data_IF_250532666749
#
_entry.id   IF_250532666749
#
_cell.length_a   1.000
_cell.length_b   1.000
_cell.length_c   1.000
_cell.angle_alpha   90.00
_cell.angle_beta   90.00
_cell.angle_gamma   90.00
#
_symmetry.space_group_name_H-M   'P 1'
#
loop_
_entity.id
_entity.type
_entity.pdbx_description
1 polymer ?
#
# COMPACT_ATOMS: atom_id res chain seq x y z
N UNK A 1 -20.42 -17.42 4.99
CA UNK A 1 -19.71 -16.15 5.51
C UNK A 1 -19.06 -15.41 4.43
N UNK A 2 -18.94 -14.29 4.28
CA UNK A 2 -18.09 -13.31 3.75
C UNK A 2 -17.52 -12.23 4.69
N UNK A 3 -16.11 -12.55 4.77
CA UNK A 3 -15.20 -11.56 5.45
C UNK A 3 -14.40 -11.08 4.43
N UNK A 4 -14.62 -9.61 4.56
CA UNK A 4 -13.86 -8.80 3.69
C UNK A 4 -12.67 -8.23 4.42
N UNK A 5 -11.69 -7.70 3.77
CA UNK A 5 -10.75 -7.25 3.90
C UNK A 5 -10.01 -7.48 5.64
N UNK A 6 -9.87 -9.12 6.08
CA UNK A 6 -9.00 -10.02 7.12
C UNK A 6 -7.54 -9.58 7.24
N UNK A 7 -7.31 -8.58 7.70
CA UNK A 7 -5.61 -7.92 7.71
C UNK A 7 -4.97 -7.71 9.13
N UNK A 8 -4.76 -6.84 9.88
CA UNK A 8 -4.30 -6.82 11.33
C UNK A 8 -5.31 -8.32 12.47
N UNK A 9 -6.44 -8.42 11.92
CA UNK A 9 -7.42 -9.05 13.35
C UNK A 9 -7.27 -10.55 12.87
N UNK A 10 -5.93 -11.34 12.25
CA UNK A 10 -6.09 -12.58 11.90
C UNK A 10 -5.94 -13.26 13.01
N UNK A 11 -4.99 -12.94 14.47
CA UNK A 11 -5.31 -13.67 15.44
C UNK A 11 -6.56 -13.80 16.10
N UNK A 12 -8.06 -13.08 15.77
CA UNK A 12 -9.25 -13.70 16.00
C UNK A 12 -9.82 -14.32 14.88
N UNK A 13 -9.13 -14.25 13.93
CA UNK A 13 -9.45 -15.50 12.74
C UNK A 13 -8.81 -16.89 13.42
N UNK A 14 -8.25 -17.02 13.93
CA UNK A 14 -7.41 -18.57 14.39
C UNK A 14 -8.23 -19.01 14.95
N UNK A 15 -8.83 -18.33 16.72
CA UNK A 15 -9.89 -18.38 17.24
C UNK A 15 -11.02 -18.47 16.71
N UNK A 16 -11.66 -17.97 15.57
CA UNK A 16 -12.70 -18.05 15.07
C UNK A 16 -12.97 -19.53 14.21
N UNK A 17 -11.75 -19.71 13.31
CA UNK A 17 -11.61 -20.69 12.77
C UNK A 17 -11.59 -22.43 13.41
N UNK A 18 -10.95 -22.21 14.69
CA UNK A 18 -11.29 -23.26 15.73
C UNK A 18 -12.77 -23.45 16.65
N UNK A 19 -13.06 -22.64 16.29
CA UNK A 19 -14.71 -22.51 17.42
C UNK A 19 -15.83 -23.07 15.80
N UNK A 20 -15.52 -22.72 15.09
CA UNK A 20 -16.19 -23.42 13.35
C UNK A 20 -16.11 -24.51 13.24
N UNK A 21 -14.11 -25.17 13.30
CA UNK A 21 -14.29 -26.73 13.65
C UNK A 21 -14.43 -27.35 14.95
N UNK A 22 -14.98 -26.90 15.65
CA UNK A 22 -15.69 -27.44 16.90
C UNK A 22 -16.96 -27.83 16.90
N UNK A 23 -17.53 -27.27 15.76
CA UNK A 23 -18.93 -26.83 15.14
C UNK A 23 -19.74 -28.31 14.54
N UNK A 24 -20.10 -29.34 15.80
CA UNK A 24 -20.08 -30.54 14.59
C UNK A 24 -21.32 -30.76 14.06
N UNK A 25 -22.51 -29.70 14.38
CA UNK A 25 -23.95 -29.78 13.79
C UNK A 25 -24.08 -28.54 12.55
N UNK A 26 -22.90 -28.19 12.27
CA UNK A 26 -23.23 -26.97 10.78
C UNK A 26 -22.11 -26.95 9.75
N UNK A 27 -22.21 -27.20 7.99
CA UNK A 27 -21.13 -26.82 7.16
C UNK A 27 -21.32 -25.56 7.12
N UNK A 28 -20.30 -25.34 7.03
CA UNK A 28 -19.68 -23.50 7.07
C UNK A 28 -19.08 -23.47 5.65
N UNK A 29 -19.30 -22.70 4.62
CA UNK A 29 -18.20 -21.83 3.77
C UNK A 29 -18.28 -20.64 3.54
N UNK A 30 -17.04 -20.55 4.15
CA UNK A 30 -16.37 -18.70 4.21
C UNK A 30 -15.30 -18.47 3.10
N UNK A 31 -16.05 -17.46 2.67
CA UNK A 31 -15.02 -16.51 1.61
C UNK A 31 -14.28 -15.59 2.35
N UNK A 32 -12.94 -15.56 2.66
CA UNK A 32 -12.40 -14.13 2.74
C UNK A 32 -11.12 -13.61 1.67
N UNK A 33 -10.89 -12.19 2.06
CA UNK A 33 -10.26 -11.85 1.01
C UNK A 33 -9.35 -10.94 1.90
N UNK A 34 -8.21 -10.92 1.98
CA UNK A 34 -7.03 -10.36 2.40
C UNK A 34 -6.05 -10.36 1.57
N UNK A 35 -5.27 -9.64 1.90
CA UNK A 35 -3.66 -9.47 1.05
C UNK A 35 -2.70 -10.76 1.80
N UNK A 36 -2.15 -11.14 0.30
CA UNK A 36 -1.43 -12.76 0.74
C UNK A 36 -0.38 -12.36 1.82
N UNK A 37 0.15 -11.17 2.10
CA UNK A 37 1.69 -11.08 2.95
C UNK A 37 0.85 -10.41 3.95
N UNK A 38 -0.27 -10.02 4.01
CA UNK A 38 -0.71 -9.85 5.67
C UNK A 38 -1.50 -11.17 6.39
N UNK A 39 -1.89 -11.97 5.44
CA UNK A 39 -2.27 -13.21 5.99
C UNK A 39 -1.13 -13.94 6.23
N UNK A 40 -0.11 -13.90 5.70
CA UNK A 40 1.09 -14.36 6.45
C UNK A 40 2.01 -13.98 7.34
N UNK A 41 1.62 -12.72 7.54
CA UNK A 41 2.58 -11.59 8.55
C UNK A 41 1.75 -11.83 9.67
N UNK A 42 0.41 -11.72 9.83
CA UNK A 42 -0.23 -11.67 10.79
C UNK A 42 -0.70 -13.14 11.52
N UNK A 43 -0.05 -14.30 10.75
CA UNK A 43 -0.47 -15.51 11.73
C UNK A 43 -1.50 -16.30 11.41
N UNK A 44 -1.99 -15.87 9.97
CA UNK A 44 -3.34 -16.59 9.27
C UNK A 44 -2.80 -18.07 9.42
N UNK A 45 -3.29 -19.01 10.10
CA UNK A 45 -2.86 -20.58 10.48
C UNK A 45 -4.27 -21.04 9.70
N UNK A 46 -4.13 -22.16 8.63
CA UNK A 46 -4.52 -23.32 7.72
C UNK A 46 -4.88 -24.36 8.85
N UNK A 47 -3.80 -24.60 9.55
CA UNK A 47 -4.36 -26.21 10.04
C UNK A 47 -5.87 -26.44 10.86
N UNK A 48 -6.71 -25.63 10.84
CA UNK A 48 -7.81 -25.89 11.68
C UNK A 48 -9.17 -25.75 10.18
N UNK A 49 -8.41 -25.52 9.28
CA UNK A 49 -9.26 -26.04 8.36
C UNK A 49 -9.12 -27.03 7.43
N UNK A 50 -10.32 -27.89 6.94
CA UNK A 50 -10.86 -29.05 6.22
C UNK A 50 -10.50 -28.85 5.04
N UNK A 51 -10.55 -27.57 4.39
CA UNK A 51 -10.58 -27.56 3.01
C UNK A 51 -10.49 -25.76 2.59
N UNK A 52 -8.99 -25.87 2.51
CA UNK A 52 -8.94 -24.35 2.06
C UNK A 52 -8.14 -24.38 0.54
N UNK A 53 -9.20 -23.38 -0.44
CA UNK A 53 -9.16 -22.87 -1.95
C UNK A 53 -8.57 -21.07 -1.45
N UNK A 54 -6.84 -21.31 -2.10
CA UNK A 54 -6.63 -19.68 -2.50
C UNK A 54 -6.74 -19.43 -3.85
N UNK A 55 -7.52 -18.46 -4.24
CA UNK A 55 -7.47 -17.83 -5.07
C UNK A 55 -6.81 -16.77 -5.39
N UNK A 56 -5.91 -16.37 -6.33
CA UNK A 56 -5.34 -15.19 -6.29
C UNK A 56 -5.93 -14.53 -7.82
N UNK A 57 -6.81 -13.44 -7.64
CA UNK A 57 -7.48 -13.05 -8.54
C UNK A 57 -6.92 -12.11 -9.59
N UNK A 58 -6.51 -12.60 -10.67
CA UNK A 58 -5.42 -11.90 -12.29
C UNK A 58 -6.59 -11.79 -12.89
N UNK A 59 -6.51 -10.08 -13.56
CA UNK A 59 -7.11 -10.35 -14.44
C UNK A 59 -6.66 -10.64 -15.89
N UNK A 60 -7.62 -11.78 -16.56
CA UNK A 60 -7.87 -12.12 -17.56
C UNK A 60 -7.55 -11.61 -18.81
N UNK A 61 -7.57 -11.67 -20.17
CA UNK A 61 -7.06 -11.08 -21.42
C UNK A 61 -8.97 -10.95 -21.72
N UNK A 62 -9.33 -11.57 -21.67
CA UNK A 62 -11.09 -11.80 -21.77
C UNK A 62 -11.87 -10.71 -20.77
N UNK A 63 -11.53 -10.74 -19.49
CA UNK A 63 -12.10 -9.58 -18.24
C UNK A 63 -11.53 -8.62 -18.91
N UNK A 64 -10.03 -8.13 -19.47
CA UNK A 64 -10.08 -7.03 -19.67
C UNK A 64 -10.58 -6.71 -21.01
N UNK A 65 -10.72 -7.35 -22.13
CA UNK A 65 -11.99 -6.97 -23.32
C UNK A 65 -13.22 -6.76 -22.53
N UNK A 66 -13.91 -7.44 -21.61
CA UNK A 66 -15.31 -6.70 -21.16
C UNK A 66 -15.64 -6.09 -20.48
N UNK A 67 -14.48 -5.16 -19.74
CA UNK A 67 -14.23 -3.99 -18.88
C UNK A 67 -13.98 -3.10 -20.18
N UNK A 68 -12.80 -3.35 -21.24
CA UNK A 68 -13.36 -2.01 -21.99
C UNK A 68 -14.42 -1.96 -22.82
N UNK A 69 -15.33 -2.66 -23.18
CA UNK A 69 -16.29 -2.92 -23.92
C UNK A 69 -17.41 -2.52 -23.10
N UNK A 70 -17.38 -2.72 -21.41
CA UNK A 70 -18.48 -1.87 -20.78
C UNK A 70 -18.09 -0.52 -20.65
N UNK A 71 -16.94 0.07 -20.23
CA UNK A 71 -16.59 1.01 -20.38
C UNK A 71 -16.69 2.09 -21.71
N UNK A 72 -16.80 1.52 -22.58
CA UNK A 72 -16.57 2.21 -24.15
C UNK A 72 -18.26 2.06 -23.97
N UNK A 73 -19.17 1.52 -23.76
CA UNK A 73 -20.27 1.85 -23.64
C UNK A 73 -21.22 2.54 -22.53
N UNK A 74 -19.90 2.86 -21.66
CA UNK A 74 -20.83 3.71 -20.41
C UNK A 74 -20.20 5.24 -21.10
N UNK A 75 -19.39 5.23 -21.84
CA UNK A 75 -18.82 6.89 -22.73
C UNK A 75 -17.75 6.96 -22.09
N UNK A 76 -16.63 5.96 -20.90
CA UNK A 76 -16.13 6.47 -20.03
C UNK A 76 -14.41 6.07 -20.35
N UNK A 77 -14.52 5.43 -21.90
CA UNK A 77 -12.91 5.33 -21.98
C UNK A 77 -12.41 7.21 -22.53
N UNK A 78 -11.02 6.68 -22.36
CA UNK A 78 -10.50 8.19 -22.54
C UNK A 78 -10.46 7.94 -24.21
N UNK A 79 -10.23 9.31 -25.07
CA UNK A 79 -10.40 9.29 -26.34
C UNK A 79 -9.12 9.00 -26.92
N UNK A 80 -7.99 8.97 -26.70
CA UNK A 80 -6.35 8.46 -26.95
C UNK A 80 -6.71 6.37 -26.84
N UNK A 81 -7.73 6.00 -26.41
CA UNK A 81 -7.65 4.14 -25.81
C UNK A 81 -8.71 4.04 -27.13
N UNK A 82 -7.97 3.89 -28.46
CA UNK A 82 -8.42 2.77 -29.56
C UNK A 82 -8.91 1.09 -29.58
N UNK A 83 -8.28 0.89 -28.87
CA UNK A 83 -7.86 -0.54 -28.68
C UNK A 83 -7.43 -1.34 -27.44
N UNK A 84 -8.64 -2.22 -27.44
CA UNK A 84 -8.76 -3.52 -25.85
C UNK A 84 -6.75 -3.90 -25.87
N UNK A 85 -6.78 -4.46 -27.40
CA UNK A 85 -5.08 -5.03 -27.13
C UNK A 85 -4.14 -4.45 -26.73
N UNK A 86 -3.65 -3.04 -27.33
CA UNK A 86 -2.63 -2.17 -27.54
C UNK A 86 -2.84 -1.75 -25.73
N UNK A 87 -3.91 -1.33 -25.35
CA UNK A 87 -4.32 -1.07 -23.21
C UNK A 87 -3.80 -2.75 -22.46
N UNK A 88 -4.20 -3.84 -22.66
CA UNK A 88 -3.82 -4.97 -22.24
C UNK A 88 -2.31 -5.17 -22.43
N UNK A 89 -1.28 -5.10 -23.59
CA UNK A 89 -0.20 -5.07 -23.40
C UNK A 89 0.73 -4.57 -22.63
N UNK A 90 0.23 -3.14 -22.28
CA UNK A 90 1.03 -2.54 -21.40
C UNK A 90 0.74 -3.03 -20.38
N UNK A 91 -0.09 -3.60 -19.67
CA UNK A 91 -0.22 -4.04 -18.11
C UNK A 91 -0.61 -5.80 -18.29
N UNK A 92 -0.25 -6.55 -19.33
CA UNK A 92 0.10 -7.79 -19.05
C UNK A 92 1.20 -8.35 -18.53
N UNK A 93 2.45 -8.10 -17.86
CA UNK A 93 3.25 -8.52 -17.37
C UNK A 93 2.88 -8.47 -15.47
N UNK A 94 1.90 -7.89 -15.22
CA UNK A 94 1.51 -7.60 -13.56
C UNK A 94 -0.27 -7.72 -13.84
N UNK A 95 -0.80 -7.72 -14.55
CA UNK A 95 -2.12 -8.37 -14.96
C UNK A 95 -3.14 -7.32 -13.44
N UNK A 96 -3.00 -6.35 -13.36
CA UNK A 96 -3.51 -5.58 -12.30
C UNK A 96 -4.89 -4.23 -12.94
N UNK A 97 -5.93 -5.32 -12.53
CA UNK A 97 -7.24 -4.32 -12.55
C UNK A 97 -7.17 -2.96 -12.48
N UNK A 98 -6.84 -2.77 -11.60
CA UNK A 98 -6.26 -0.87 -11.28
C UNK A 98 -5.91 -0.26 -12.56
N UNK A 99 -4.90 -0.87 -12.33
CA UNK A 99 -3.68 -0.36 -13.16
C UNK A 99 -4.11 -0.14 -15.27
N UNK A 100 -5.29 -1.68 -15.33
CA UNK A 100 -5.80 -1.57 -16.63
C UNK A 100 -7.49 -0.81 -16.76
N UNK A 101 -7.85 -0.35 -15.63
CA UNK A 101 -8.78 0.73 -15.45
C UNK A 101 -8.44 2.03 -15.52
N UNK A 102 -7.60 2.08 -14.94
CA UNK A 102 -6.63 3.53 -14.73
C UNK A 102 -6.17 3.76 -16.38
N UNK A 103 -5.66 3.29 -16.95
CA UNK A 103 -5.41 3.08 -18.13
C UNK A 103 -6.15 3.54 -19.32
N UNK A 104 -7.39 2.25 -19.22
CA UNK A 104 -8.26 2.81 -20.15
C UNK A 104 -9.04 4.26 -19.59
N UNK A 105 -9.05 5.21 -18.92
CA UNK A 105 -9.87 5.91 -18.35
C UNK A 105 -9.37 7.10 -18.05
N UNK A 106 -8.23 7.03 -18.34
CA UNK A 106 -7.29 8.43 -18.29
C UNK A 106 -6.37 8.37 -19.27
N UNK A 107 -5.92 7.26 -20.42
CA UNK A 107 -5.26 7.22 -21.28
C UNK A 107 -3.13 7.28 -20.87
N UNK A 108 -3.16 6.90 -19.68
CA UNK A 108 -1.94 7.14 -19.35
C UNK A 108 -1.65 6.01 -18.10
N UNK A 109 -0.36 5.61 -18.14
CA UNK A 109 -0.42 5.02 -16.90
C UNK A 109 -0.05 5.33 -15.64
N UNK A 110 -0.17 4.62 -14.58
CA UNK A 110 -0.03 5.07 -13.27
C UNK A 110 1.37 5.39 -12.85
N UNK A 111 2.25 4.93 -13.35
CA UNK A 111 3.47 5.22 -13.02
C UNK A 111 4.13 6.56 -13.62
N UNK A 112 3.16 6.56 -14.84
CA UNK A 112 3.40 7.69 -16.03
C UNK A 112 2.99 9.35 -15.26
N UNK A 113 1.71 9.01 -14.71
CA UNK A 113 0.96 9.94 -13.93
C UNK A 113 1.63 10.75 -12.66
N UNK A 114 2.44 9.35 -11.79
CA UNK A 114 3.08 9.62 -10.94
C UNK A 114 4.43 10.12 -11.24
N UNK A 115 4.91 9.63 -12.14
CA UNK A 115 6.22 10.39 -12.39
C UNK A 115 6.04 11.75 -12.72
N UNK A 116 5.25 12.31 -13.28
CA UNK A 116 4.74 13.70 -13.73
C UNK A 116 4.47 14.35 -12.46
N UNK A 117 3.43 14.00 -11.97
CA UNK A 117 3.23 14.33 -10.62
C UNK A 117 4.74 14.89 -9.66
N UNK A 118 5.62 13.85 -9.58
CA UNK A 118 6.99 14.15 -8.82
C UNK A 118 7.91 15.01 -9.53
N UNK A 119 7.73 15.38 -10.92
CA UNK A 119 8.79 16.00 -11.45
C UNK A 119 7.79 17.49 -11.21
N UNK A 120 6.63 18.02 -10.80
CA UNK A 120 5.82 19.20 -10.56
C UNK A 120 6.22 19.32 -8.93
N UNK A 121 6.33 18.55 -8.00
CA UNK A 121 6.26 18.65 -6.60
C UNK A 121 7.76 19.50 -6.47
N UNK A 122 8.71 18.61 -7.00
CA UNK A 122 10.70 18.70 -7.24
C UNK A 122 10.66 19.79 -7.72
N UNK A 123 9.82 20.93 -8.58
CA UNK A 123 10.00 22.22 -8.79
C UNK A 123 9.30 23.08 -8.02
N UNK A 124 8.23 22.90 -6.81
CA UNK A 124 8.04 23.22 -5.89
C UNK A 124 9.08 23.76 -4.64
N UNK A 125 8.56 25.10 -4.29
CA UNK A 125 9.78 25.54 -3.19
C UNK A 125 9.33 24.48 -1.73
N UNK A 126 8.59 24.30 -1.66
CA UNK A 126 8.72 23.19 -0.72
C UNK A 126 8.18 21.46 -1.18
N UNK A 127 9.49 21.03 -2.08
CA UNK A 127 9.25 19.58 -2.55
C UNK A 127 10.06 18.86 -2.47
N UNK A 128 10.75 19.60 -1.40
CA UNK A 128 12.12 18.62 -0.21
C UNK A 128 10.86 17.88 0.90
N UNK A 129 10.16 18.71 1.19
CA UNK A 129 9.27 18.60 2.54
C UNK A 129 8.19 17.32 2.04
N UNK A 130 7.74 17.63 1.09
CA UNK A 130 6.44 16.96 0.38
C UNK A 130 7.32 15.30 0.23
N UNK A 131 8.32 15.40 -0.40
CA UNK A 131 9.06 14.32 -0.86
C UNK A 131 9.31 13.69 0.41
N UNK A 132 9.80 14.09 1.84
CA UNK A 132 9.99 13.68 2.65
C UNK A 132 8.57 12.79 3.26
N UNK A 133 7.67 13.64 3.33
CA UNK A 133 6.25 12.79 3.52
C UNK A 133 6.05 11.41 3.15
N UNK A 134 6.23 11.83 1.85
CA UNK A 134 5.79 10.73 0.64
C UNK A 134 6.56 9.86 0.91
N UNK A 135 7.87 10.04 0.83
CA UNK A 135 8.59 8.39 1.56
C UNK A 135 8.06 7.67 2.39
N UNK A 136 7.92 8.59 3.71
CA UNK A 136 7.65 7.38 5.18
C UNK A 136 6.04 7.45 4.75
N UNK A 137 5.08 8.17 3.92
CA UNK A 137 3.65 8.04 3.75
C UNK A 137 3.54 6.22 3.16
N UNK A 138 3.94 6.86 1.90
CA UNK A 138 3.96 5.55 0.97
C UNK A 138 4.83 4.66 1.23
N UNK A 139 5.84 4.22 1.61
CA UNK A 139 6.51 2.42 2.07
C UNK A 139 5.60 2.54 3.27
N UNK A 140 5.64 3.00 4.28
CA UNK A 140 4.46 2.93 5.25
C UNK A 140 3.12 1.83 5.06
N UNK A 141 2.71 2.89 3.73
CA UNK A 141 1.25 1.77 3.17
C UNK A 141 2.04 1.03 2.42
N UNK A 142 2.93 0.82 1.66
CA UNK A 142 3.45 -0.42 0.95
C UNK A 142 3.20 -1.35 2.23
N UNK A 143 3.88 -1.28 3.16
CA UNK A 143 4.06 -2.43 4.56
C UNK A 143 2.57 -2.85 4.75
N UNK A 144 1.47 -1.96 4.34
CA UNK A 144 0.01 -2.05 5.23
C UNK A 144 0.35 -1.44 6.64
N UNK A 145 0.94 -0.22 7.02
CA UNK A 145 1.06 0.04 8.05
C UNK A 145 0.38 1.54 7.83
N UNK A 146 -0.55 2.18 9.09
CA UNK A 146 -0.89 2.92 8.69
C UNK A 146 -0.01 4.53 9.97
N UNK A 147 0.75 5.48 9.62
CA UNK A 147 1.12 6.04 10.48
C UNK A 147 0.87 7.48 10.87
N UNK A 148 0.76 7.64 12.64
CA UNK A 148 0.26 8.58 13.27
C UNK A 148 -0.04 9.85 12.99
N UNK A 149 -0.37 10.83 12.96
CA UNK A 149 -0.38 11.94 12.16
C UNK A 149 0.75 12.61 12.79
N UNK A 150 0.60 12.44 14.53
CA UNK A 150 1.21 13.74 15.24
C UNK A 150 2.82 13.22 15.57
N UNK A 151 2.66 11.54 15.54
CA UNK A 151 4.24 11.22 15.42
C UNK A 151 5.22 11.24 14.07
N UNK A 152 4.57 11.70 13.29
CA UNK A 152 4.90 12.02 11.90
C UNK A 152 5.15 13.39 11.80
N UNK A 153 4.38 13.92 12.19
CA UNK A 153 4.90 16.12 12.64
C UNK A 153 5.71 16.01 13.33
N UNK A 154 5.19 14.99 14.23
CA UNK A 154 6.63 14.94 15.63
C UNK A 154 8.27 15.22 15.10
N UNK A 155 8.17 14.03 14.45
CA UNK A 155 9.41 13.89 13.31
C UNK A 155 10.28 14.31 12.43
N UNK A 156 8.90 15.32 11.70
CA UNK A 156 9.46 16.36 10.95
C UNK A 156 9.80 17.74 11.42
N UNK A 157 9.08 17.80 12.36
CA UNK A 157 9.43 19.14 13.47
C UNK A 157 11.06 19.23 13.75
N UNK A 158 11.73 18.35 13.75
CA UNK A 158 13.21 18.73 13.83
C UNK A 158 13.73 19.70 13.18
N UNK A 159 13.02 19.92 11.60
CA UNK A 159 13.28 20.77 10.33
C UNK A 159 13.02 21.89 10.43
N UNK A 160 13.78 23.43 10.88
CA UNK A 160 13.29 24.85 11.09
C UNK A 160 12.73 25.60 9.67
N UNK A 161 11.66 26.14 9.65
CA UNK A 161 10.92 26.83 8.39
C UNK A 161 10.04 26.54 7.62
N UNK A 162 9.49 24.73 7.72
CA UNK A 162 8.02 24.39 7.05
C UNK A 162 7.06 24.33 7.65
N UNK A 163 6.06 24.78 7.11
CA UNK A 163 4.68 24.76 7.99
C UNK A 163 3.99 23.03 7.66
N UNK A 164 4.50 22.58 8.02
CA UNK A 164 3.71 20.74 7.94
C UNK A 164 2.30 20.86 8.07
N UNK A 165 1.83 21.94 8.29
CA UNK A 165 0.92 21.51 8.20
C UNK A 165 -0.19 22.16 6.42
N UNK A 166 0.64 22.78 6.19
CA UNK A 166 0.42 23.32 4.86
C UNK A 166 0.56 22.65 3.71
N UNK A 167 1.78 21.89 4.01
CA UNK A 167 2.13 20.91 3.09
C UNK A 167 1.77 19.76 3.08
N UNK A 168 0.84 19.27 4.44
CA UNK A 168 -0.05 17.61 4.41
C UNK A 168 -0.99 18.27 3.78
N UNK A 169 -1.68 19.18 3.94
CA UNK A 169 -3.57 19.89 3.18
C UNK A 169 -2.45 19.83 2.01
N UNK A 170 -1.51 20.18 0.85
CA UNK A 170 -1.51 20.15 -0.15
C UNK A 170 -1.44 18.92 -0.46
N UNK A 171 -1.02 17.57 0.10
CA UNK A 171 -0.57 15.89 -0.22
C UNK A 171 -1.61 15.89 -0.78
N UNK A 172 -2.71 16.56 0.30
CA UNK A 172 -4.26 16.06 -0.01
C UNK A 172 -4.69 15.95 -0.91
N UNK A 173 -5.01 17.77 -0.77
CA UNK A 173 -5.31 18.35 -2.02
C UNK A 173 -4.83 17.76 -3.60
N UNK A 174 -3.53 17.53 -3.52
CA UNK A 174 -3.08 16.64 -4.92
C UNK A 174 -3.67 15.46 -4.55
N UNK A 175 -4.26 14.70 -4.01
CA UNK A 175 -4.47 13.42 -4.07
C UNK A 175 -3.45 12.44 -3.96
N UNK A 176 -2.49 12.67 -3.43
CA UNK A 176 -1.30 11.80 -3.07
C UNK A 176 -1.56 11.02 -1.61
N UNK A 177 -1.72 11.67 -0.56
CA UNK A 177 -1.95 11.07 0.72
C UNK A 177 -3.67 10.88 1.35
N UNK A 178 -3.72 10.41 2.00
CA UNK A 178 -4.90 10.21 2.64
C UNK A 178 -4.84 10.80 3.85
N UNK A 179 -5.79 11.59 5.17
CA UNK A 179 -5.82 11.63 6.32
C UNK A 179 -7.10 11.27 6.95
N UNK A 180 -7.13 10.27 8.09
CA UNK A 180 -8.17 10.05 8.65
C UNK A 180 -9.36 10.93 8.81
N UNK A 181 -10.50 11.21 8.93
CA UNK A 181 -11.31 12.16 9.30
C UNK A 181 -11.49 12.67 10.71
N UNK A 182 -11.04 11.93 11.44
CA UNK A 182 -10.25 12.03 13.37
C UNK A 182 -8.89 12.75 13.29
N UNK A 183 -8.15 12.79 12.02
CA UNK A 183 -7.01 12.95 11.84
C UNK A 183 -5.88 12.55 12.07
N UNK A 184 -6.05 11.70 13.47
CA UNK A 184 -5.28 10.51 13.57
C UNK A 184 -4.45 10.00 13.24
N UNK A 185 -4.27 9.47 11.68
CA UNK A 185 -3.83 8.56 10.64
C UNK A 185 -3.75 8.80 9.51
N UNK A 186 -2.23 8.94 9.06
CA UNK A 186 -2.06 9.47 7.37
C UNK A 186 -2.15 8.14 6.67
N UNK A 187 -1.86 7.87 5.33
CA UNK A 187 -1.87 6.43 4.33
C UNK A 187 -1.55 6.96 3.25
N UNK A 188 -1.14 6.37 2.07
CA UNK A 188 -1.39 6.07 0.64
C UNK A 188 -2.25 6.24 0.17
N UNK A 189 -3.15 6.91 -0.61
CA UNK A 189 -4.28 6.58 -1.22
C UNK A 189 -4.63 4.78 -1.53
N UNK A 190 -3.83 4.54 -2.28
CA UNK A 190 -3.66 3.11 -2.58
C UNK A 190 -2.33 2.47 -2.45
N UNK A 191 -1.71 1.13 -2.20
CA UNK A 191 -1.01 0.60 -2.04
C UNK A 191 -0.36 0.14 -3.73
N UNK A 192 -0.81 0.25 -4.53
CA UNK A 192 -0.05 -0.22 -6.32
C UNK A 192 0.60 1.46 -6.37
N UNK A 193 -0.35 2.29 -5.84
CA UNK A 193 -0.26 4.41 -6.15
C UNK A 193 1.33 4.54 -4.81
N UNK A 194 0.93 3.87 -3.91
CA UNK A 194 2.63 3.85 -3.16
C UNK A 194 3.92 3.69 -3.73
N UNK A 195 3.16 2.22 -4.30
CA UNK A 195 4.77 1.56 -4.73
C UNK A 195 4.97 2.15 -6.08
N UNK A 196 4.53 2.70 -6.71
CA UNK A 196 5.25 3.58 -7.71
C UNK A 196 5.61 4.80 -7.54
N UNK A 197 5.39 5.73 -6.42
CA UNK A 197 6.19 6.42 -5.53
C UNK A 197 7.42 5.97 -4.32
N UNK A 198 7.36 5.39 -4.09
CA UNK A 198 8.49 4.37 -3.02
C UNK A 198 9.67 4.29 -4.13
N UNK A 199 8.92 3.58 -5.68
CA UNK A 199 9.89 3.16 -6.80
C UNK A 199 10.98 4.48 -6.86
N UNK A 200 10.01 5.60 -7.25
CA UNK A 200 10.40 6.63 -8.07
C UNK A 200 11.51 7.70 -6.67
N UNK A 201 10.56 7.76 -5.42
CA UNK A 201 11.22 8.38 -4.65
C UNK A 201 12.65 7.86 -3.82
N UNK A 202 12.94 6.26 -4.61
CA UNK A 202 14.06 5.79 -3.68
C UNK A 202 14.75 5.02 -4.96
N UNK A 203 14.77 5.87 -6.37
CA UNK A 203 15.72 5.52 -7.34
C UNK A 203 17.47 5.69 -6.50
N UNK A 204 17.27 6.55 -5.93
CA UNK A 204 19.38 7.25 -5.80
C UNK A 204 18.79 7.34 -3.63
N UNK A 205 17.73 7.10 -3.19
CA UNK A 205 18.07 7.35 -1.60
C UNK A 205 17.61 5.86 -1.21
N UNK A 206 18.66 5.75 -0.18
CA UNK A 206 18.00 4.21 -0.04
C UNK A 206 16.52 3.67 1.21
N UNK A 207 16.23 2.52 0.97
CA UNK A 207 15.03 2.22 2.02
C UNK A 207 15.53 2.01 3.15
N UNK A 208 15.90 1.94 3.37
CA UNK A 208 16.74 1.47 5.08
C UNK A 208 16.84 2.95 5.45
N UNK A 209 17.08 4.26 5.48
CA UNK A 209 16.83 5.13 6.04
C UNK A 209 15.71 5.50 6.05
N UNK A 210 14.47 5.47 5.06
CA UNK A 210 13.45 5.57 5.18
C UNK A 210 12.42 4.50 6.40
N UNK A 211 13.00 3.52 6.47
CA UNK A 211 12.03 1.87 7.22
C UNK A 211 12.59 2.81 8.84
N UNK A 212 14.45 3.29 8.70
CA UNK A 212 14.71 3.44 10.31
C UNK A 212 13.77 4.50 10.65
N UNK A 213 13.42 5.09 9.76
CA UNK A 213 12.52 6.80 9.86
C UNK A 213 11.21 6.37 10.55
N UNK A 214 10.50 5.00 9.69
CA UNK A 214 9.19 4.77 10.03
C UNK A 214 9.54 3.80 11.65
N UNK A 215 10.21 3.31 11.72
CA UNK A 215 10.40 2.22 12.98
C UNK A 215 10.51 3.05 13.98
N UNK A 216 11.01 4.46 14.22
CA UNK A 216 10.84 5.51 15.14
C UNK A 216 9.49 5.66 15.44
N UNK A 217 8.91 6.12 14.53
CA UNK A 217 7.27 6.50 14.79
C UNK A 217 6.13 5.24 15.01
N UNK A 218 6.72 4.03 14.33
CA UNK A 218 5.45 3.01 14.26
C UNK A 218 5.06 2.92 15.57
N UNK A 219 4.04 2.49 15.92
CA UNK A 219 3.53 1.37 16.96
C UNK A 219 4.59 0.27 17.29
N UNK A 220 4.64 -0.09 18.38
CA UNK A 220 5.09 -1.94 18.54
C UNK A 220 4.65 -2.85 17.73
N UNK A 221 3.41 -3.03 17.87
CA UNK A 221 2.27 -4.05 16.46
C UNK A 221 3.10 -3.54 15.40
N UNK A 222 2.86 -2.33 14.55
CA UNK A 222 3.70 -2.34 13.69
C UNK A 222 4.74 -2.43 12.85
N UNK A 223 5.72 -2.40 13.93
CA UNK A 223 7.05 -2.80 14.01
C UNK A 223 7.43 -4.42 13.36
N UNK A 224 6.58 -4.99 13.43
CA UNK A 224 6.25 -6.69 13.69
C UNK A 224 6.14 -6.95 11.81
N UNK A 225 4.92 -6.17 11.99
CA UNK A 225 4.39 -5.76 10.59
C UNK A 225 5.53 -5.07 9.00
N UNK A 226 6.05 -4.06 9.61
CA UNK A 226 7.63 -3.59 8.74
C UNK A 226 8.41 -4.73 8.57
N UNK A 227 8.79 -5.53 9.83
CA UNK A 227 10.05 -6.31 9.59
C UNK A 227 10.02 -7.92 8.39
N UNK A 228 8.37 -7.65 8.61
CA UNK A 228 8.10 -9.00 7.65
C UNK A 228 8.11 -8.53 6.03
N UNK A 229 7.77 -7.23 6.07
CA UNK A 229 7.98 -7.20 4.37
C UNK A 229 9.77 -7.04 4.08
N UNK A 230 10.46 -7.10 4.83
CA UNK A 230 11.67 -6.72 4.21
C UNK A 230 12.47 -7.70 3.74
N UNK A 231 11.97 -8.81 3.29
CA UNK A 231 12.35 -10.14 2.42
C UNK A 231 12.11 -9.19 0.68
N UNK A 232 11.06 -8.36 1.00
CA UNK A 232 10.72 -7.62 -0.19
C UNK A 232 11.67 -6.63 -0.79
N UNK A 233 12.44 -5.79 -0.15
CA UNK A 233 13.01 -5.03 -0.12
C UNK A 233 14.92 -5.11 -0.12
N UNK A 234 15.30 -4.96 -1.24
CA UNK A 234 16.54 -4.98 -1.06
C UNK A 234 17.39 -3.65 -0.36
N UNK A 235 17.62 -4.04 0.56
CA UNK A 235 18.72 -3.36 1.37
C UNK A 235 19.69 -4.16 2.44
N UNK A 236 20.57 -3.21 3.09
CA UNK A 236 21.00 -4.01 4.19
C UNK A 236 20.73 -4.40 5.04
N UNK A 237 20.23 -5.74 5.64
CA UNK A 237 19.04 -6.07 6.83
C UNK A 237 19.80 -6.03 8.28
N UNK A 238 21.03 -6.72 8.10
CA UNK A 238 22.07 -6.47 9.28
C UNK A 238 22.48 -5.25 9.79
N UNK A 239 22.78 -4.57 8.76
CA UNK A 239 23.14 -2.87 9.07
C UNK A 239 21.92 -2.64 10.11
N UNK A 240 20.43 -2.47 9.06
CA UNK A 240 19.19 -2.18 9.77
C UNK A 240 18.79 -2.98 11.31
N UNK A 241 18.73 -3.86 11.29
CA UNK A 241 18.34 -4.44 12.72
C UNK A 241 19.58 -4.13 13.70
N UNK A 242 20.56 -3.83 13.13
CA UNK A 242 21.60 -3.13 14.17
C UNK A 242 21.52 -1.78 14.81
N UNK A 243 20.95 -0.67 14.22
CA UNK A 243 20.74 0.30 13.42
C UNK A 243 19.23 0.38 14.99
N UNK A 244 18.32 -0.07 14.63
CA UNK A 244 17.07 -0.77 15.54
C UNK A 244 17.71 -0.87 16.57
N UNK A 245 17.89 -1.82 17.08
CA UNK A 245 18.28 -2.11 18.16
C UNK A 245 19.06 -1.47 19.09
N UNK A 246 20.12 -0.61 18.30
CA UNK A 246 20.74 0.52 18.78
C UNK A 246 20.09 1.46 19.42
N UNK A 247 18.96 2.30 18.35
CA UNK A 247 18.02 2.72 18.88
C UNK A 247 16.88 2.77 20.09
N UNK A 248 16.88 1.62 20.09
CA UNK A 248 15.62 1.02 21.19
C UNK A 248 16.42 1.41 22.81
N UNK A 249 17.72 0.78 22.48
CA UNK A 249 18.81 0.66 24.07
C UNK A 249 19.28 1.66 24.27
N UNK A 250 19.28 2.44 23.72
CA UNK A 250 19.91 4.07 23.89
C UNK A 250 19.01 4.97 23.93
N UNK A 251 17.50 4.73 23.36
CA UNK A 251 16.08 5.76 23.60
C UNK A 251 15.89 5.95 25.20
#
# INVERSE_FOLDING_TARGET
VLLDNLDAHLSEWNLFAQLMQASVTYHYKILVTSRENDWYNYGGDISNLHHLNIIKPTLSEKEAESIYNALRKAEKLHKDIDDWKKAWVKIADRQLLIEYVYLLTHGEMIAERISAQMKEIGNASAGGMKFEILRKVCFADVCGIKLETKSLIRELATKPDSDIGEVLKSLTDEFLVHISSEGDYIEGLHPVRSQHIVNRLHEYISLDETALSIAKIASISDISVLFSHFPEFDFDKDAFYTNVVNMWLCG
#
